data_IF_773310912642
#
_entry.id   IF_773310912642
#
_cell.length_a   1.000
_cell.length_b   1.000
_cell.length_c   1.000
_cell.angle_alpha   90.00
_cell.angle_beta   90.00
_cell.angle_gamma   90.00
#
_symmetry.space_group_name_H-M   'P 1'
#
loop_
_entity.id
_entity.type
_entity.pdbx_description
1 polymer ?
#
# COMPACT_ATOMS: atom_id res chain seq x y z
N UNK A 1 15.14 -3.53 -24.34
CA UNK A 1 14.28 -3.71 -23.17
C UNK A 1 15.55 -3.01 -21.93
N UNK A 2 14.83 -2.08 -21.48
CA UNK A 2 15.69 -1.84 -19.99
C UNK A 2 15.36 -2.13 -18.93
N UNK A 3 16.69 -2.46 -18.57
CA UNK A 3 16.85 -2.89 -17.55
C UNK A 3 16.48 -2.42 -15.86
N UNK A 4 15.60 -2.55 -15.35
CA UNK A 4 15.69 -1.77 -13.94
C UNK A 4 17.12 -1.26 -13.40
N UNK A 5 17.55 0.09 -13.19
CA UNK A 5 18.26 0.53 -12.46
C UNK A 5 18.27 0.24 -10.98
N UNK A 6 16.71 0.35 -10.71
CA UNK A 6 16.66 0.39 -9.11
C UNK A 6 15.48 -0.64 -8.96
N UNK A 7 15.42 -1.10 -7.42
CA UNK A 7 14.78 -2.09 -7.14
C UNK A 7 13.68 -1.61 -5.91
N UNK A 8 13.58 0.09 -6.50
CA UNK A 8 12.67 0.94 -5.49
C UNK A 8 11.22 1.57 -6.47
N UNK A 9 9.93 1.20 -6.10
CA UNK A 9 9.33 1.96 -6.71
C UNK A 9 8.70 3.25 -5.73
N UNK A 10 7.87 4.10 -6.55
CA UNK A 10 7.13 5.04 -5.79
C UNK A 10 6.04 5.31 -6.87
N UNK A 11 4.92 5.40 -6.93
CA UNK A 11 3.30 5.38 -7.11
C UNK A 11 2.50 6.52 -6.59
N UNK A 12 2.33 7.68 -7.07
CA UNK A 12 1.60 8.34 -6.17
C UNK A 12 -0.12 9.21 -6.72
N UNK A 13 -0.80 9.82 -5.95
CA UNK A 13 -2.10 10.05 -6.58
C UNK A 13 -2.61 11.30 -5.99
N UNK A 14 -3.18 12.84 -6.36
CA UNK A 14 -3.96 13.74 -5.86
C UNK A 14 -4.98 12.80 -5.76
N UNK A 15 -5.55 13.03 -4.59
CA UNK A 15 -7.04 12.61 -4.17
C UNK A 15 -7.68 13.98 -3.53
N UNK A 16 -8.87 14.47 -4.24
CA UNK A 16 -10.07 14.95 -4.09
C UNK A 16 -10.82 15.12 -2.97
N UNK A 17 -10.20 14.82 -1.42
CA UNK A 17 -10.49 14.81 -0.61
C UNK A 17 -9.69 15.40 0.51
N UNK A 18 -10.51 15.66 1.73
CA UNK A 18 -9.44 16.28 2.84
C UNK A 18 -8.77 14.85 3.60
N UNK A 19 -7.63 15.61 3.94
CA UNK A 19 -6.47 14.22 4.51
C UNK A 19 -6.85 13.56 5.15
N UNK A 20 -7.86 14.05 5.97
CA UNK A 20 -8.47 12.86 7.24
C UNK A 20 -9.73 12.06 6.67
N UNK A 21 -10.08 11.90 5.57
CA UNK A 21 -11.06 11.66 5.00
C UNK A 21 -9.93 10.46 3.41
N UNK A 22 -9.33 10.54 3.24
CA UNK A 22 -8.01 9.93 2.59
C UNK A 22 -7.40 8.71 3.96
N UNK A 23 -6.85 9.36 4.86
CA UNK A 23 -5.95 8.58 5.64
C UNK A 23 -7.05 7.73 6.75
N UNK A 24 -8.22 7.88 6.80
CA UNK A 24 -9.10 7.17 7.47
C UNK A 24 -9.02 5.63 6.60
N UNK A 25 -9.15 5.81 5.32
CA UNK A 25 -9.17 4.48 5.08
C UNK A 25 -7.49 3.72 5.01
N UNK A 26 -6.31 4.26 5.45
CA UNK A 26 -4.74 4.00 5.16
C UNK A 26 -4.64 2.92 6.29
N UNK A 27 -5.88 1.22 6.55
CA UNK A 27 -5.33 0.98 7.83
C UNK A 27 -5.54 -0.47 7.19
N UNK A 28 -3.88 -1.39 7.61
CA UNK A 28 -3.68 -2.48 6.69
C UNK A 28 -5.02 -3.56 6.37
N UNK A 29 -5.91 -3.82 7.99
CA UNK A 29 -7.06 -4.41 8.08
C UNK A 29 -7.81 -4.38 7.18
N UNK A 30 -7.65 -2.63 6.71
CA UNK A 30 -9.15 -2.30 5.82
C UNK A 30 -8.96 -2.47 4.51
N UNK A 31 -8.16 -2.46 4.04
CA UNK A 31 -7.70 -2.39 2.63
C UNK A 31 -8.47 -2.89 1.21
N UNK A 32 -8.84 -4.28 1.74
CA UNK A 32 -9.61 -4.61 0.76
C UNK A 32 -11.32 -3.92 0.66
N UNK A 33 -11.52 -2.83 1.94
CA UNK A 33 -12.59 -1.86 1.65
C UNK A 33 -12.34 -1.09 -0.32
N UNK A 34 -11.07 -1.11 -0.42
CA UNK A 34 -11.01 0.10 -1.09
C UNK A 34 -10.54 -0.63 -2.44
N UNK A 35 -9.15 -1.38 -2.21
CA UNK A 35 -8.88 -2.20 -3.17
C UNK A 35 -9.61 -3.31 -3.71
N UNK A 36 -10.23 -3.18 -4.73
CA UNK A 36 -10.97 -4.11 -5.62
C UNK A 36 -10.00 -5.50 -5.63
N UNK A 37 -8.82 -5.57 -6.23
CA UNK A 37 -8.01 -6.81 -6.24
C UNK A 37 -8.36 -7.43 -5.33
N UNK A 38 -8.50 -7.13 -3.81
CA UNK A 38 -8.70 -7.69 -2.61
C UNK A 38 -9.84 -8.50 -1.71
N UNK A 39 -9.77 -9.58 -2.11
CA UNK A 39 -11.04 -10.62 -1.48
C UNK A 39 -11.25 -9.86 0.15
N UNK A 40 -10.02 -9.97 0.85
CA UNK A 40 -10.18 -9.98 1.88
C UNK A 40 -9.11 -9.43 2.75
N UNK A 41 -9.44 -8.68 3.95
CA UNK A 41 -8.13 -8.44 4.62
C UNK A 41 -8.15 -8.50 6.07
N UNK A 42 -8.08 -9.08 6.68
CA UNK A 42 -8.00 -9.60 8.06
C UNK A 42 -6.47 -9.70 9.23
N UNK A 43 -6.83 -9.40 10.10
CA UNK A 43 -5.91 -9.56 11.11
C UNK A 43 -5.85 -11.05 11.88
N UNK A 44 -4.67 -11.35 11.87
CA UNK A 44 -4.02 -13.00 12.31
C UNK A 44 -4.72 -13.14 13.36
N UNK A 45 -4.86 -14.34 13.90
CA UNK A 45 -5.62 -14.58 15.29
C UNK A 45 -4.06 -15.37 15.80
N UNK A 46 -3.50 -15.20 16.55
CA UNK A 46 -2.79 -15.56 17.88
C UNK A 46 -1.59 -14.75 17.66
N UNK A 47 -1.04 -13.84 16.54
CA UNK A 47 -0.06 -12.72 16.69
C UNK A 47 0.04 -12.22 17.83
N UNK A 48 1.34 -11.71 18.55
CA UNK A 48 1.94 -11.41 19.37
C UNK A 48 1.01 -9.60 19.60
N UNK A 49 0.70 -9.32 20.75
CA UNK A 49 0.29 -8.14 20.78
C UNK A 49 0.92 -6.62 20.42
N UNK A 50 1.96 -7.58 20.18
CA UNK A 50 3.35 -6.16 19.55
C UNK A 50 3.64 -6.21 17.97
N UNK A 51 2.61 -6.87 17.14
CA UNK A 51 2.82 -7.26 16.22
C UNK A 51 1.82 -7.07 15.32
N UNK A 52 0.76 -6.27 14.08
CA UNK A 52 0.07 -6.18 13.81
C UNK A 52 0.05 -6.11 12.39
N UNK A 53 -0.14 -8.07 12.30
CA UNK A 53 -0.04 -8.76 11.28
C UNK A 53 -1.72 -8.94 10.48
N UNK A 54 -1.39 -8.50 8.83
CA UNK A 54 -2.74 -8.62 8.40
C UNK A 54 -2.55 -9.57 7.37
N UNK A 55 -3.38 -10.65 7.01
CA UNK A 55 -3.67 -11.32 5.81
C UNK A 55 -4.37 -11.31 5.01
N UNK A 56 -3.83 -10.83 3.75
CA UNK A 56 -4.03 -9.96 2.62
C UNK A 56 -4.77 -11.52 1.38
N UNK A 57 -6.29 -11.38 1.47
CA UNK A 57 -6.33 -12.91 0.07
C UNK A 57 -6.63 -12.05 -1.25
N UNK A 58 -5.95 -11.96 -2.64
CA UNK A 58 -6.41 -11.05 -3.67
C UNK A 58 -7.53 -11.98 -4.50
N UNK A 59 -8.44 -11.69 -4.83
CA UNK A 59 -9.16 -12.60 -6.08
C UNK A 59 -7.92 -13.76 -7.21
N UNK A 60 -7.56 -13.43 -7.31
CA UNK A 60 -6.69 -14.43 -8.32
C UNK A 60 -5.70 -15.48 -7.21
N UNK A 61 -6.38 -15.19 -6.11
CA UNK A 61 -6.09 -16.49 -5.24
C UNK A 61 -4.55 -16.27 -4.43
N UNK A 62 -3.69 -14.97 -4.23
CA UNK A 62 -2.50 -15.10 -3.93
C UNK A 62 -3.40 -14.86 -2.49
N UNK A 63 -1.92 -14.88 -1.39
CA UNK A 63 -1.96 -14.66 0.11
C UNK A 63 -1.15 -13.90 0.37
N UNK A 64 -1.37 -13.36 1.31
CA UNK A 64 -0.13 -12.24 1.55
C UNK A 64 -0.40 -11.95 3.30
N UNK A 65 1.31 -12.30 4.32
CA UNK A 65 0.76 -11.48 5.57
C UNK A 65 1.55 -10.92 5.48
N UNK A 66 1.06 -8.92 6.12
CA UNK A 66 1.97 -8.23 6.30
C UNK A 66 1.86 -8.31 7.48
N UNK A 67 3.08 -7.20 7.79
CA UNK A 67 3.25 -6.72 9.21
C UNK A 67 3.12 -5.57 9.44
N UNK A 68 2.35 -4.59 10.05
CA UNK A 68 2.50 -3.39 10.38
C UNK A 68 4.50 -2.74 10.96
N UNK A 69 5.25 -2.57 10.31
CA UNK A 69 6.72 -1.93 11.00
C UNK A 69 6.33 -0.79 11.87
N UNK A 70 5.93 0.19 11.06
CA UNK A 70 5.60 1.42 11.40
C UNK A 70 4.26 2.26 11.30
N UNK A 71 3.96 2.98 12.34
CA UNK A 71 2.23 3.95 11.75
C UNK A 71 2.55 5.28 12.77
N UNK A 72 2.33 6.46 12.23
CA UNK A 72 2.06 7.52 12.26
C UNK A 72 0.75 8.21 11.74
N UNK A 73 0.10 8.55 13.40
CA UNK A 73 -1.05 9.37 13.11
C UNK A 73 -0.81 10.92 13.33
N UNK A 74 0.53 11.15 13.21
CA UNK A 74 0.88 12.66 13.24
C UNK A 74 1.73 12.79 11.76
N UNK A 75 2.56 11.86 11.48
CA UNK A 75 2.77 12.49 9.91
C UNK A 75 1.86 11.80 8.85
N UNK A 76 1.10 10.89 9.20
CA UNK A 76 0.05 10.13 8.13
C UNK A 76 1.29 9.85 7.20
N UNK A 77 1.82 8.00 7.83
CA UNK A 77 2.53 7.60 7.42
C UNK A 77 2.03 5.80 7.88
N UNK A 78 2.29 4.85 6.98
CA UNK A 78 1.90 3.77 7.37
C UNK A 78 3.13 2.48 7.00
N UNK A 79 4.21 1.94 7.31
CA UNK A 79 5.36 1.30 7.05
C UNK A 79 4.95 -0.47 6.82
N UNK A 80 4.59 -0.99 6.04
CA UNK A 80 4.84 -2.27 5.98
C UNK A 80 5.66 -3.33 5.68
N UNK A 81 5.63 -4.55 5.62
CA UNK A 81 6.48 -5.67 5.11
C UNK A 81 5.57 -6.81 5.09
N UNK A 82 5.93 -7.79 3.98
CA UNK A 82 5.50 -9.21 3.42
C UNK A 82 6.47 -9.79 4.63
N UNK A 83 5.49 -10.47 5.22
CA UNK A 83 6.36 -11.89 5.68
C UNK A 83 5.74 -13.28 5.26
N UNK A 84 4.84 -13.56 4.90
CA UNK A 84 4.43 -14.56 4.19
C UNK A 84 4.19 -14.33 3.09
N UNK A 85 4.33 -15.62 1.87
CA UNK A 85 3.05 -15.29 0.69
C UNK A 85 3.18 -16.86 0.23
N UNK A 86 1.74 -16.63 -0.40
CA UNK A 86 1.48 -17.75 -1.21
C UNK A 86 1.04 -17.22 -2.80
N UNK A 87 1.59 -17.54 -3.66
CA UNK A 87 2.64 -18.42 -4.01
C UNK A 87 3.98 -17.86 -3.20
N UNK A 88 4.77 -18.78 -3.36
CA UNK A 88 6.27 -17.28 -2.57
C UNK A 88 6.59 -16.49 -3.73
N UNK A 89 7.08 -15.51 -2.87
CA UNK A 89 7.83 -14.58 -3.53
C UNK A 89 8.90 -15.14 -3.91
N UNK A 90 9.28 -14.66 -5.39
CA UNK A 90 10.61 -14.37 -6.00
C UNK A 90 11.56 -13.84 -5.45
N UNK A 91 11.42 -12.95 -4.61
CA UNK A 91 13.17 -12.29 -4.10
C UNK A 91 12.71 -12.47 -2.57
N UNK A 92 13.50 -11.95 -2.45
CA UNK A 92 13.68 -12.34 -0.27
C UNK A 92 12.97 -11.09 0.46
N UNK A 93 12.64 -9.87 0.36
CA UNK A 93 11.97 -9.07 0.74
C UNK A 93 11.27 -7.65 0.37
N UNK A 94 10.18 -7.05 0.59
CA UNK A 94 9.79 -5.89 0.57
C UNK A 94 9.61 -4.66 1.54
N UNK A 95 9.74 -3.55 1.58
CA UNK A 95 9.20 -3.10 2.83
C UNK A 95 8.90 -1.43 2.02
N UNK A 96 7.33 -1.34 2.47
CA UNK A 96 6.68 -0.80 1.38
C UNK A 96 5.98 0.11 2.56
N UNK A 97 5.85 2.16 2.34
CA UNK A 97 5.48 3.01 2.98
C UNK A 97 4.15 3.68 2.23
N UNK A 98 3.24 4.14 2.85
CA UNK A 98 1.92 5.07 2.21
C UNK A 98 2.28 6.32 3.28
N UNK A 99 2.33 7.06 2.57
CA UNK A 99 2.78 8.67 3.00
C UNK A 99 1.72 9.61 2.13
N UNK A 100 0.56 10.26 3.56
CA UNK A 100 -0.25 11.12 2.93
C UNK A 100 0.17 12.61 2.99
N UNK A 101 -0.25 13.21 2.17
CA UNK A 101 0.16 14.70 2.61
C UNK A 101 -1.01 16.15 2.08
N UNK A 102 -1.16 16.92 3.28
CA UNK A 102 -2.38 17.62 2.58
C UNK A 102 -1.53 19.21 1.36
N UNK A 103 -2.52 18.76 0.40
CA UNK A 103 -2.17 20.10 -0.15
C UNK A 103 -2.62 21.11 0.04
N UNK A 104 -1.52 22.20 0.63
CA UNK A 104 -1.65 23.66 1.32
C UNK A 104 -2.12 24.99 0.40
N UNK A 105 -2.25 24.65 -0.98
CA UNK A 105 -1.51 25.76 -1.52
C UNK A 105 -2.50 25.40 -3.06
N UNK A 106 -2.80 26.27 -3.81
CA UNK A 106 -2.94 26.44 -5.16
C UNK A 106 -4.50 25.66 -5.85
N UNK A 107 -4.99 25.59 -7.06
CA UNK A 107 -6.21 24.69 -7.07
C UNK A 107 -6.29 23.77 -6.65
N UNK A 108 -5.33 22.74 -6.07
CA UNK A 108 -6.15 21.57 -5.45
C UNK A 108 -5.50 21.38 -3.53
N UNK A 109 -5.92 22.88 -3.26
CA UNK A 109 -5.81 23.10 -1.69
C UNK A 109 -7.06 22.27 -1.27
N UNK A 110 -6.90 21.73 -0.33
CA UNK A 110 -7.76 20.73 0.37
C UNK A 110 -7.86 19.95 0.11
N UNK A 111 -7.36 18.68 -0.88
CA UNK A 111 -7.10 17.73 -1.48
C UNK A 111 -5.63 17.29 -0.86
N UNK A 112 -5.58 15.33 -0.92
CA UNK A 112 -4.80 14.67 -0.22
C UNK A 112 -3.35 14.60 -1.52
N UNK A 113 -2.08 14.67 -1.25
CA UNK A 113 -0.98 14.00 -1.74
C UNK A 113 -0.82 12.83 -1.80
N UNK A 114 -0.91 11.38 -1.94
CA UNK A 114 -0.82 10.44 -1.40
C UNK A 114 0.97 9.47 -2.28
N UNK A 115 1.93 9.29 -1.46
CA UNK A 115 2.72 8.78 -2.02
C UNK A 115 2.83 6.97 -1.42
N UNK A 116 2.97 5.61 -2.49
CA UNK A 116 2.96 4.71 -2.17
C UNK A 116 4.33 4.18 -2.98
N UNK A 117 5.16 4.01 -2.29
CA UNK A 117 6.96 3.44 -2.16
C UNK A 117 6.89 1.87 -1.86
N UNK A 118 7.76 0.96 -2.23
CA UNK A 118 8.42 -0.02 -1.84
C UNK A 118 9.75 -0.26 -2.47
N UNK A 119 10.53 -0.73 -1.58
CA UNK A 119 11.91 -0.96 -1.57
C UNK A 119 12.10 -2.22 -1.39
N UNK A 120 12.00 -2.90 -2.52
CA UNK A 120 12.79 -4.40 -2.97
C UNK A 120 14.25 -4.61 -2.40
N UNK A 121 14.56 -5.89 -2.43
CA UNK A 121 15.87 -6.37 -2.08
C UNK A 121 16.46 -6.56 -3.25
N UNK A 122 17.51 -6.61 -3.40
CA UNK A 122 18.59 -6.68 -4.51
C UNK A 122 17.86 -7.89 -5.84
N UNK A 123 17.67 -9.23 -5.00
CA UNK A 123 16.85 -10.32 -6.09
C UNK A 123 15.44 -10.03 -6.69
N UNK A 124 14.65 -8.91 -7.01
CA UNK A 124 13.43 -8.58 -6.99
C UNK A 124 13.94 -8.17 -8.82
N UNK A 125 13.31 -9.22 -10.00
CA UNK A 125 13.27 -8.72 -10.88
C UNK A 125 12.59 -7.80 -11.74
N UNK A 126 13.12 -7.79 -12.98
CA UNK A 126 11.80 -6.44 -13.95
C UNK A 126 10.27 -6.59 -13.79
N UNK A 127 10.05 -7.62 -13.63
CA UNK A 127 8.68 -8.22 -13.62
C UNK A 127 8.02 -7.87 -12.30
N UNK A 128 8.68 -8.47 -11.14
CA UNK A 128 8.31 -8.08 -10.13
C UNK A 128 8.32 -6.43 -10.09
N UNK A 129 9.49 -5.68 -10.35
CA UNK A 129 9.12 -4.15 -10.14
C UNK A 129 7.78 -3.24 -10.91
N UNK A 130 7.79 -4.10 -12.44
CA UNK A 130 6.67 -3.42 -13.26
C UNK A 130 5.39 -3.90 -12.56
N UNK A 131 5.10 -4.99 -12.26
CA UNK A 131 3.82 -5.22 -10.74
C UNK A 131 3.68 -5.23 -10.33
N UNK A 132 4.69 -4.23 -9.62
CA UNK A 132 4.34 -3.64 -8.19
C UNK A 132 4.08 -2.43 -8.56
N UNK A 133 4.52 -1.66 -9.25
CA UNK A 133 4.48 -0.33 -10.26
C UNK A 133 2.71 -0.30 -10.35
N UNK A 134 1.88 -1.31 -11.09
CA UNK A 134 0.78 -1.64 -11.72
C UNK A 134 -0.23 -1.50 -10.38
N UNK A 135 0.00 -2.19 -9.43
CA UNK A 135 -0.85 -2.69 -8.34
C UNK A 135 -0.87 -1.18 -7.64
N UNK A 136 0.13 -0.80 -7.26
CA UNK A 136 -0.03 0.07 -6.77
C UNK A 136 -0.67 1.57 -7.39
N UNK A 137 -0.48 2.19 -8.39
CA UNK A 137 -1.52 2.65 -9.31
C UNK A 137 -2.63 1.74 -9.65
N UNK A 138 -3.32 0.87 -9.76
CA UNK A 138 -5.12 0.48 -9.18
C UNK A 138 -5.47 0.60 -8.22
N UNK A 139 -4.37 0.37 -7.16
CA UNK A 139 -5.11 0.55 -5.56
C UNK A 139 -5.00 2.03 -5.66
N UNK A 140 -4.66 3.12 -5.37
CA UNK A 140 -4.54 3.96 -5.56
C UNK A 140 -5.70 4.64 -5.99
N UNK A 141 -5.85 4.41 -7.59
CA UNK A 141 -7.37 5.00 -8.46
C UNK A 141 -8.65 4.03 -7.61
N UNK A 142 -8.36 3.03 -7.26
CA UNK A 142 -9.48 2.68 -6.06
C UNK A 142 -9.88 3.22 -5.15
N UNK A 143 -8.54 3.97 -4.22
CA UNK A 143 -8.75 4.55 -2.86
C UNK A 143 -9.33 6.11 -3.16
N UNK A 144 -9.43 6.87 -4.77
CA UNK A 144 -9.57 7.75 -4.99
C UNK A 144 -10.98 7.96 -5.21
N UNK A 145 -11.57 6.53 -5.96
CA UNK A 145 -13.37 6.38 -5.90
C UNK A 145 -13.69 6.69 -4.22
N UNK A 146 -13.13 6.06 -3.70
CA UNK A 146 -13.89 5.74 -2.06
C UNK A 146 -13.35 6.96 -1.68
N UNK A 147 -12.85 7.38 -1.88
CA UNK A 147 -12.50 8.45 -0.57
C UNK A 147 -13.24 9.87 -0.91
N UNK A 148 -13.41 9.85 -2.10
CA UNK A 148 -14.40 11.17 -2.83
C UNK A 148 -15.95 11.00 -3.02
N UNK A 149 -16.31 10.03 -2.60
CA UNK A 149 -17.59 9.49 -2.04
C UNK A 149 -17.72 10.12 -0.57
N UNK A 150 -19.10 10.90 -0.65
CA UNK A 150 -19.71 10.98 0.66
C UNK A 150 -20.71 9.83 1.40
#
# INVERSE_FOLDING_TARGET
MSIPTSTSVVESAVIKAPLSHVWHHIKLQNFSNFWTALKSSEFVKGASNEADIIHWTFNDGTELDVKQEEHSTINHYITYSIITAKPELSYTSVLSTIRCYSVTSGELEGSTYIEWSGHFSSDADAGVIEDAKFKRRDALADLAKIAVKK
#
